data_IF_954715552128
#
_entry.id   IF_954715552128
#
_cell.length_a   1.000
_cell.length_b   1.000
_cell.length_c   1.000
_cell.angle_alpha   90.00
_cell.angle_beta   90.00
_cell.angle_gamma   90.00
#
_symmetry.space_group_name_H-M   'P 1'
#
loop_
_entity.id
_entity.type
_entity.pdbx_description
1 polymer ?
#
# COMPACT_ATOMS: atom_id res chain seq x y z
N UNK A 1 78.56 -4.02 -17.08
CA UNK A 1 76.79 -4.68 -17.11
C UNK A 1 76.62 -3.41 -16.33
N UNK A 2 75.39 -2.45 -17.13
CA UNK A 2 75.09 -1.35 -16.79
C UNK A 2 73.02 -1.68 -16.26
N UNK A 3 72.61 -1.59 -15.46
CA UNK A 3 72.16 -1.63 -14.79
C UNK A 3 70.29 -0.60 -15.08
N UNK A 4 70.02 -0.37 -15.74
CA UNK A 4 68.90 0.39 -15.61
C UNK A 4 67.75 0.55 -14.96
N UNK A 5 68.27 1.25 -14.30
CA UNK A 5 67.09 1.52 -12.66
C UNK A 5 66.16 2.65 -13.39
N UNK A 6 64.76 1.59 -13.71
CA UNK A 6 63.56 2.50 -14.07
C UNK A 6 63.18 3.09 -12.41
N UNK A 7 63.36 4.26 -12.45
CA UNK A 7 62.59 5.10 -11.77
C UNK A 7 61.22 5.38 -12.20
N UNK A 8 60.13 4.63 -11.41
CA UNK A 8 59.01 4.76 -11.68
C UNK A 8 58.49 5.81 -10.47
N UNK A 9 58.35 7.15 -10.99
CA UNK A 9 57.46 7.95 -10.32
C UNK A 9 55.74 7.98 -10.05
N UNK A 10 55.60 7.06 -9.27
CA UNK A 10 54.25 7.10 -9.03
C UNK A 10 53.79 8.63 -8.81
N UNK A 11 53.21 9.34 -10.09
CA UNK A 11 52.98 10.34 -9.79
C UNK A 11 50.95 10.12 -9.59
N UNK A 12 51.08 11.04 -7.91
CA UNK A 12 50.25 10.97 -6.77
C UNK A 12 48.79 12.19 -8.06
N UNK A 13 48.14 11.91 -8.87
CA UNK A 13 47.45 12.76 -9.47
C UNK A 13 46.40 13.14 -8.34
N UNK A 14 46.68 14.63 -7.15
CA UNK A 14 45.72 14.89 -7.00
C UNK A 14 44.79 15.65 -7.33
N UNK A 15 43.13 15.32 -6.95
CA UNK A 15 42.33 15.79 -7.93
C UNK A 15 42.66 17.64 -7.96
N UNK A 16 42.37 18.24 -8.40
CA UNK A 16 41.83 19.92 -8.72
C UNK A 16 40.84 19.73 -7.54
N UNK A 17 40.71 21.16 -6.97
CA UNK A 17 39.68 21.86 -6.33
C UNK A 17 38.56 22.18 -6.84
N UNK A 18 38.87 22.64 -8.08
CA UNK A 18 37.81 23.10 -9.43
C UNK A 18 37.18 21.52 -9.95
N UNK A 19 37.56 20.11 -9.84
CA UNK A 19 37.08 19.09 -10.16
C UNK A 19 36.35 18.65 -8.92
N UNK A 20 36.54 18.98 -7.97
CA UNK A 20 35.69 18.54 -6.69
C UNK A 20 34.36 19.60 -6.66
N UNK A 21 34.77 21.04 -6.91
CA UNK A 21 33.90 21.38 -7.11
C UNK A 21 32.61 21.48 -7.77
N UNK A 22 32.99 20.67 -9.19
CA UNK A 22 32.04 20.28 -10.40
C UNK A 22 31.39 18.94 -10.04
N UNK A 23 31.97 18.02 -9.27
CA UNK A 23 31.52 17.18 -8.67
C UNK A 23 30.40 16.74 -7.64
N UNK A 24 30.63 17.80 -6.81
CA UNK A 24 29.76 18.60 -5.78
C UNK A 24 28.79 19.29 -6.40
N UNK A 25 28.78 20.09 -7.38
CA UNK A 25 27.60 20.81 -8.42
C UNK A 25 26.67 19.58 -8.61
N UNK A 26 27.11 18.85 -9.45
CA UNK A 26 26.28 17.82 -10.28
C UNK A 26 26.24 16.87 -9.25
N UNK A 27 26.07 16.30 -8.31
CA UNK A 27 25.12 15.84 -7.30
C UNK A 27 24.40 15.99 -6.56
N UNK A 28 24.42 17.94 -6.32
CA UNK A 28 23.27 18.24 -5.44
C UNK A 28 22.27 18.37 -6.12
N UNK A 29 22.44 18.70 -7.53
CA UNK A 29 21.77 18.71 -8.42
C UNK A 29 20.69 17.60 -8.83
N UNK A 30 21.39 16.14 -9.14
CA UNK A 30 20.73 14.81 -8.93
C UNK A 30 19.85 14.68 -7.87
N UNK A 31 20.90 14.69 -6.72
CA UNK A 31 20.02 14.88 -5.23
C UNK A 31 18.39 15.52 -4.93
N UNK A 32 18.59 16.87 -5.31
CA UNK A 32 17.50 17.08 -5.24
C UNK A 32 16.71 17.16 -5.95
N UNK A 33 16.52 16.51 -7.54
CA UNK A 33 15.54 15.74 -8.32
C UNK A 33 15.05 14.48 -7.51
N UNK A 34 16.05 13.53 -7.30
CA UNK A 34 15.56 12.70 -6.60
C UNK A 34 14.53 12.56 -5.47
N UNK A 35 14.63 13.73 -4.64
CA UNK A 35 13.55 13.45 -3.53
C UNK A 35 12.28 13.84 -3.74
N UNK A 36 11.79 14.30 -4.42
CA UNK A 36 10.44 14.73 -5.27
C UNK A 36 9.77 13.36 -5.83
N UNK A 37 10.76 12.79 -6.87
CA UNK A 37 10.26 11.71 -7.44
C UNK A 37 10.09 10.37 -6.24
N UNK A 38 10.53 10.35 -5.11
CA UNK A 38 10.68 9.20 -4.24
C UNK A 38 9.60 9.31 -3.45
N UNK A 39 9.25 10.88 -3.09
CA UNK A 39 8.19 11.30 -2.40
C UNK A 39 6.68 10.51 -2.89
N UNK A 40 6.55 10.74 -4.26
CA UNK A 40 5.64 10.39 -5.02
C UNK A 40 5.21 8.49 -4.94
N UNK A 41 6.67 8.10 -4.89
CA UNK A 41 6.76 6.36 -4.78
C UNK A 41 6.28 5.88 -3.54
N UNK A 42 6.37 6.89 -2.68
CA UNK A 42 6.14 6.45 -1.35
C UNK A 42 4.99 6.26 -0.65
N UNK A 43 4.42 7.79 -1.25
CA UNK A 43 2.70 7.68 -1.28
C UNK A 43 1.86 6.93 -1.79
N UNK A 44 2.28 6.35 -3.13
CA UNK A 44 1.63 5.24 -4.28
C UNK A 44 1.86 4.03 -3.17
N UNK A 45 2.96 3.66 -2.75
CA UNK A 45 3.41 2.44 -2.16
C UNK A 45 2.09 2.09 -0.63
N UNK A 46 2.34 3.03 0.18
CA UNK A 46 1.31 3.09 1.11
C UNK A 46 -0.03 3.04 1.10
N UNK A 47 -0.64 3.33 -0.15
CA UNK A 47 -1.76 3.32 -0.50
C UNK A 47 -2.34 1.93 -1.12
N UNK A 48 -1.59 1.18 -2.00
CA UNK A 48 -1.24 -0.36 -1.82
C UNK A 48 -1.13 -1.08 -1.04
N UNK A 49 -0.01 -0.72 -0.20
CA UNK A 49 -0.04 -1.67 1.29
C UNK A 49 -1.41 -1.44 2.15
N UNK A 50 -2.17 -0.48 2.06
CA UNK A 50 -3.19 -0.50 2.62
C UNK A 50 -4.41 -1.02 2.06
N UNK A 51 -4.36 -0.80 1.12
CA UNK A 51 -5.35 -1.67 0.28
C UNK A 51 -5.33 -3.83 0.53
N UNK A 52 -3.82 -3.83 0.15
CA UNK A 52 -3.30 -5.48 0.65
C UNK A 52 -3.84 -5.78 2.40
N UNK A 53 -3.22 -4.84 3.01
CA UNK A 53 -3.70 -4.85 4.42
C UNK A 53 -5.30 -5.13 4.63
N UNK A 54 -6.29 -4.32 4.00
CA UNK A 54 -7.61 -4.60 4.41
C UNK A 54 -7.96 -6.02 3.17
N UNK A 55 -7.61 -6.47 2.33
CA UNK A 55 -8.07 -7.51 1.83
C UNK A 55 -7.49 -8.64 2.20
N UNK A 56 -6.47 -8.66 3.05
CA UNK A 56 -5.87 -9.45 3.97
C UNK A 56 -6.99 -9.81 5.13
N UNK A 57 -7.77 -8.71 5.83
CA UNK A 57 -8.15 -8.86 6.71
C UNK A 57 -9.35 -9.49 6.27
N UNK A 58 -10.22 -8.65 5.62
CA UNK A 58 -11.62 -9.69 4.65
C UNK A 58 -11.50 -11.21 4.45
N UNK A 59 -10.49 -11.27 3.70
CA UNK A 59 -9.72 -13.40 3.68
C UNK A 59 -10.08 -13.81 5.15
N UNK A 60 -9.41 -13.20 5.49
CA UNK A 60 -9.08 -13.49 7.01
C UNK A 60 -10.02 -13.68 7.92
N UNK A 61 -11.21 -13.11 7.47
CA UNK A 61 -12.49 -12.73 8.66
C UNK A 61 -13.40 -13.71 8.11
N UNK A 62 -13.14 -13.93 6.78
CA UNK A 62 -13.82 -15.03 5.93
C UNK A 62 -13.63 -16.31 6.21
N UNK A 63 -11.92 -16.50 6.54
CA UNK A 63 -12.08 -17.74 7.69
C UNK A 63 -12.26 -18.38 8.61
N UNK A 64 -12.47 -17.18 9.76
CA UNK A 64 -12.98 -17.08 10.71
C UNK A 64 -14.63 -17.44 10.89
N UNK A 65 -15.08 -16.72 10.10
CA UNK A 65 -16.47 -16.78 10.02
C UNK A 65 -17.12 -18.43 9.43
N UNK A 66 -16.16 -18.83 8.35
CA UNK A 66 -16.43 -21.01 8.14
C UNK A 66 -15.74 -21.31 9.94
N UNK A 67 -14.45 -21.29 10.29
CA UNK A 67 -14.23 -21.75 11.30
C UNK A 67 -14.66 -21.95 12.12
N UNK A 68 -15.56 -20.93 12.62
CA UNK A 68 -16.78 -20.85 14.06
C UNK A 68 -18.36 -21.03 13.45
N UNK A 69 -18.69 -21.19 12.19
CA UNK A 69 -19.41 -20.88 11.65
C UNK A 69 -20.69 -20.27 11.92
N UNK A 70 -20.12 -18.85 12.47
CA UNK A 70 -20.31 -17.65 12.38
C UNK A 70 -20.82 -16.33 11.41
N UNK A 71 -21.58 -15.86 11.23
CA UNK A 71 -21.52 -14.27 10.58
C UNK A 71 -21.18 -13.50 11.23
N UNK A 72 -20.37 -12.82 10.13
CA UNK A 72 -19.10 -12.01 10.76
C UNK A 72 -19.92 -10.60 9.71
N UNK A 73 -19.85 -9.12 10.27
CA UNK A 73 -19.88 -7.89 9.75
C UNK A 73 -18.93 -7.41 9.66
N UNK A 74 -18.36 -6.78 8.41
CA UNK A 74 -17.53 -5.75 8.20
C UNK A 74 -18.24 -4.45 7.76
N UNK A 75 -17.53 -3.91 8.85
CA UNK A 75 -17.92 -2.65 9.07
C UNK A 75 -16.81 -1.32 9.71
N UNK A 76 -16.78 0.06 9.02
CA UNK A 76 -16.05 1.28 9.24
C UNK A 76 -16.59 1.40 10.71
N UNK A 77 -15.63 1.90 11.69
CA UNK A 77 -16.24 2.88 12.82
C UNK A 77 -15.86 4.36 12.24
N UNK A 78 -16.53 5.05 13.12
CA UNK A 78 -17.16 6.84 12.99
C UNK A 78 -15.97 6.97 12.51
N UNK A 79 -16.02 7.78 11.19
CA UNK A 79 -15.58 8.91 10.81
C UNK A 79 -13.88 8.33 9.75
N UNK A 80 -14.31 6.71 9.47
CA UNK A 80 -13.22 6.71 8.42
C UNK A 80 -11.63 6.10 9.01
N UNK A 81 -11.90 6.21 10.53
CA UNK A 81 -10.68 6.16 11.29
C UNK A 81 -10.28 4.89 11.56
N UNK A 82 -11.09 3.66 11.15
CA UNK A 82 -10.22 2.53 11.49
C UNK A 82 -11.56 1.29 10.67
N UNK A 83 -11.05 0.22 9.93
CA UNK A 83 -11.68 -0.76 8.97
C UNK A 83 -11.82 -1.79 10.75
N UNK A 84 -12.87 -2.15 10.77
CA UNK A 84 -12.95 -3.44 11.88
C UNK A 84 -14.09 -4.38 11.62
N UNK A 85 -13.67 -5.61 12.26
CA UNK A 85 -15.12 -6.44 11.93
C UNK A 85 -15.94 -6.48 13.00
N UNK A 86 -16.77 -6.59 13.03
CA UNK A 86 -17.93 -6.98 14.40
C UNK A 86 -18.51 -8.01 14.25
N UNK A 87 -18.95 -8.60 14.82
CA UNK A 87 -19.59 -10.11 15.09
C UNK A 87 -20.71 -9.95 15.64
N UNK A 88 -21.73 -9.98 15.63
CA UNK A 88 -23.36 -10.20 16.26
C UNK A 88 -23.51 -11.57 16.99
N UNK A 89 -23.20 -11.87 18.58
CA UNK A 89 -23.44 -12.97 19.22
C UNK A 89 -22.29 -13.93 19.08
N UNK A 90 -20.65 -13.24 18.55
CA UNK A 90 -19.57 -13.55 18.86
C UNK A 90 -19.04 -13.24 20.31
N UNK A 91 -18.33 -14.34 21.22
CA UNK A 91 -17.78 -14.20 22.12
C UNK A 91 -16.35 -14.63 21.53
N UNK A 92 -15.84 -14.87 20.96
CA UNK A 92 -14.66 -15.30 20.22
C UNK A 92 -13.57 -14.91 18.81
N UNK A 93 -14.43 -14.22 17.96
CA UNK A 93 -13.41 -13.96 16.96
C UNK A 93 -13.06 -12.32 17.09
N UNK A 94 -13.92 -11.77 17.91
CA UNK A 94 -13.36 -10.11 18.16
C UNK A 94 -11.66 -10.06 18.52
N UNK A 95 -11.07 -10.67 18.87
CA UNK A 95 -9.82 -11.16 19.78
C UNK A 95 -8.78 -11.14 18.74
N UNK A 96 -9.07 -11.94 17.51
CA UNK A 96 -8.78 -12.35 16.64
C UNK A 96 -7.52 -11.47 15.16
N UNK A 97 -8.68 -10.52 15.29
CA UNK A 97 -9.08 -9.67 14.34
C UNK A 97 -8.98 -8.46 14.57
N UNK A 98 -7.80 -7.97 15.29
CA UNK A 98 -7.46 -6.05 15.29
C UNK A 98 -7.72 -5.20 14.41
N UNK A 99 -8.60 -3.95 14.86
CA UNK A 99 -8.69 -3.17 13.95
C UNK A 99 -7.93 -2.60 12.74
N UNK A 100 -7.86 -2.51 11.44
CA UNK A 100 -6.67 -1.92 11.31
C UNK A 100 -6.97 -0.03 11.00
N UNK A 101 -6.17 0.78 11.87
CA UNK A 101 -6.33 2.05 11.99
C UNK A 101 -5.94 2.60 10.63
N UNK A 102 -6.36 3.02 10.04
CA UNK A 102 -6.65 3.93 8.88
C UNK A 102 -6.03 5.49 8.86
N UNK A 103 -4.65 5.70 8.44
CA UNK A 103 -4.01 7.05 8.94
C UNK A 103 -4.99 8.05 8.00
N UNK A 104 -4.71 9.56 8.50
CA UNK A 104 -5.47 10.36 8.46
C UNK A 104 -5.48 10.94 6.79
N UNK A 105 -4.31 10.34 6.58
CA UNK A 105 -3.47 10.28 5.32
C UNK A 105 -4.68 9.89 3.87
N UNK A 106 -5.32 8.99 4.20
CA UNK A 106 -6.02 7.95 3.54
C UNK A 106 -7.62 8.16 4.09
N UNK A 107 -8.39 8.13 2.93
CA UNK A 107 -9.84 8.12 2.96
C UNK A 107 -10.53 6.98 2.14
N UNK A 108 -11.75 6.58 2.53
CA UNK A 108 -12.18 5.61 2.52
C UNK A 108 -14.03 6.04 1.29
N UNK A 109 -13.67 6.23 -0.09
CA UNK A 109 -14.71 7.07 -0.63
C UNK A 109 -16.34 6.36 -0.89
N UNK A 110 -16.03 5.08 -0.73
CA UNK A 110 -16.92 4.13 -1.15
C UNK A 110 -16.76 3.06 -0.02
N UNK A 111 -17.71 2.60 1.05
CA UNK A 111 -17.42 1.33 1.44
C UNK A 111 -18.71 0.47 1.92
N UNK A 112 -19.23 0.09 1.52
CA UNK A 112 -20.30 -0.86 1.88
C UNK A 112 -20.78 -1.85 3.00
N UNK A 113 -21.19 -1.96 3.92
CA UNK A 113 -21.46 -3.06 4.84
C UNK A 113 -21.52 -3.90 4.33
N UNK A 114 -20.55 -5.15 4.54
CA UNK A 114 -20.70 -6.47 4.05
C UNK A 114 -20.76 -7.48 5.46
N UNK A 115 -21.56 -8.26 5.16
CA UNK A 115 -21.84 -9.44 5.61
C UNK A 115 -21.50 -10.66 5.46
N UNK A 116 -20.53 -11.36 6.09
CA UNK A 116 -19.79 -13.17 5.88
C UNK A 116 -20.52 -14.03 6.45
N UNK A 117 -21.05 -14.60 5.96
CA UNK A 117 -21.79 -16.06 6.83
C UNK A 117 -20.56 -17.09 6.80
N UNK A 118 -20.96 -18.09 7.50
CA UNK A 118 -20.64 -18.95 8.20
C UNK A 118 -20.39 -20.21 7.01
N UNK A 119 -20.77 -19.79 6.03
CA UNK A 119 -20.30 -20.61 4.53
C UNK A 119 -19.05 -20.00 3.59
N UNK A 120 -18.81 -18.87 4.37
CA UNK A 120 -17.50 -18.44 3.54
C UNK A 120 -18.26 -17.28 2.13
N UNK A 121 -19.94 -17.12 2.33
CA UNK A 121 -20.13 -16.31 1.21
C UNK A 121 -20.53 -14.98 1.51
N UNK A 122 -20.49 -14.03 1.16
CA UNK A 122 -20.70 -12.57 1.33
C UNK A 122 -21.99 -12.17 0.93
N UNK A 123 -22.92 -11.86 1.84
CA UNK A 123 -24.54 -11.29 1.94
C UNK A 123 -24.15 -9.84 1.66
N UNK A 124 -24.79 -9.34 0.51
CA UNK A 124 -25.04 -7.92 0.50
C UNK A 124 -24.10 -7.76 -0.68
N UNK A 125 -24.84 -6.91 -0.97
CA UNK A 125 -24.05 -6.44 -3.04
C UNK A 125 -22.47 -7.08 -2.99
N UNK A 126 -22.54 -7.33 -4.33
CA UNK A 126 -20.70 -7.72 -4.66
C UNK A 126 -20.38 -5.84 -4.30
N UNK A 127 -19.29 -5.74 -4.12
CA UNK A 127 -18.90 -4.07 -3.79
C UNK A 127 -17.82 -3.80 -3.79
N UNK A 128 -17.25 -2.53 -4.17
CA UNK A 128 -15.61 -2.15 -4.41
C UNK A 128 -15.67 -1.18 -3.21
N UNK A 129 -14.28 -1.58 -2.25
CA UNK A 129 -14.25 -0.56 -1.39
C UNK A 129 -13.54 0.43 -2.17
N UNK A 130 -13.37 1.30 -2.12
CA UNK A 130 -12.33 2.53 -2.46
C UNK A 130 -11.36 3.22 -1.76
N UNK A 131 -10.18 3.05 -1.73
CA UNK A 131 -9.31 3.83 -1.01
C UNK A 131 -8.59 4.61 -1.57
N UNK A 132 -8.37 5.97 -1.07
CA UNK A 132 -7.99 7.17 -1.56
C UNK A 132 -6.95 7.91 -0.56
N UNK A 133 -6.21 8.57 -1.12
CA UNK A 133 -5.17 9.55 -0.61
C UNK A 133 -5.83 11.19 -1.07
N UNK A 134 -5.58 11.72 0.33
CA UNK A 134 -5.96 13.58 -0.34
C UNK A 134 -5.19 13.87 -1.04
N UNK A 135 -4.73 13.18 -2.46
CA UNK A 135 -3.77 13.61 -3.38
C UNK A 135 -4.77 13.22 -4.94
N UNK A 136 -5.67 12.29 -4.67
CA UNK A 136 -6.58 12.15 -5.43
C UNK A 136 -6.33 10.35 -6.16
N UNK A 137 -5.24 10.24 -5.29
CA UNK A 137 -5.14 8.25 -6.09
C UNK A 137 -6.03 7.51 -5.23
N UNK A 138 -6.51 6.57 -5.86
CA UNK A 138 -7.49 5.56 -5.69
C UNK A 138 -6.88 4.10 -5.87
N UNK A 139 -7.43 3.41 -4.96
CA UNK A 139 -7.09 1.74 -4.73
C UNK A 139 -8.59 0.99 -4.55
N UNK A 140 -9.01 0.63 -6.03
CA UNK A 140 -10.23 -0.53 -5.35
C UNK A 140 -9.79 -1.80 -5.01
N UNK A 141 -10.77 -1.98 -4.38
CA UNK A 141 -10.65 -3.23 -3.77
C UNK A 141 -12.63 -3.91 -4.35
N UNK A 142 -12.03 -4.83 -5.42
CA UNK A 142 -13.31 -5.30 -5.49
C UNK A 142 -13.57 -6.66 -4.76
N UNK A 143 -14.86 -6.79 -4.20
CA UNK A 143 -14.79 -8.25 -3.45
C UNK A 143 -16.27 -9.05 -4.36
N UNK A 144 -15.87 -10.65 -4.62
CA UNK A 144 -17.26 -10.55 -5.34
C UNK A 144 -17.79 -11.52 -4.28
N UNK A 145 -19.08 -11.93 -4.92
CA UNK A 145 -19.85 -12.83 -3.78
C UNK A 145 -19.50 -14.17 -3.46
N UNK A 146 -18.66 -14.48 -3.88
CA UNK A 146 -17.94 -15.91 -3.39
C UNK A 146 -16.75 -15.55 -2.42
N UNK A 147 -16.46 -14.04 -2.04
CA UNK A 147 -16.09 -14.19 -0.97
C UNK A 147 -13.98 -13.60 -2.10
N UNK A 148 -14.16 -13.59 -2.82
CA UNK A 148 -13.10 -13.48 -2.97
C UNK A 148 -12.38 -11.75 -3.56
N UNK A 149 -11.27 -11.30 -2.73
CA UNK A 149 -11.03 -10.08 -3.17
C UNK A 149 -9.94 -9.67 -4.26
N UNK A 150 -10.00 -8.93 -4.87
CA UNK A 150 -9.25 -8.16 -5.94
C UNK A 150 -8.87 -7.28 -5.59
N UNK A 151 -7.31 -6.55 -5.34
CA UNK A 151 -7.01 -5.12 -4.85
C UNK A 151 -6.67 -5.00 -6.63
N UNK A 152 -6.95 -3.47 -6.99
CA UNK A 152 -7.08 -2.97 -8.21
C UNK A 152 -5.21 -2.32 -7.99
N UNK A 153 -5.04 -2.00 -8.84
CA UNK A 153 -3.81 -0.77 -9.53
C UNK A 153 -4.03 0.41 -8.47
N UNK A 154 -2.90 1.12 -8.32
CA UNK A 154 -3.20 2.39 -7.86
C UNK A 154 -3.76 3.16 -8.96
N UNK A 155 -4.42 3.98 -9.18
CA UNK A 155 -5.41 4.92 -10.74
C UNK A 155 -5.14 6.44 -9.72
N UNK A 156 -4.97 7.16 -10.42
CA UNK A 156 -5.27 8.63 -10.43
C UNK A 156 -6.76 9.11 -10.69
N UNK A 157 -7.23 9.63 -9.40
CA UNK A 157 -8.43 10.11 -10.03
C UNK A 157 -9.20 10.68 -11.40
N UNK A 158 -10.07 10.15 -12.18
CA UNK A 158 -10.23 10.66 -13.42
C UNK A 158 -10.31 9.32 -14.57
N UNK A 159 -9.18 8.56 -13.85
CA UNK A 159 -8.56 7.44 -15.04
C UNK A 159 -9.89 6.92 -14.89
N UNK A 160 -10.54 6.37 -15.59
CA UNK A 160 -11.86 5.10 -15.61
C UNK A 160 -11.08 4.46 -16.37
N UNK A 161 -10.33 3.12 -15.36
CA UNK A 161 -9.89 1.99 -15.67
C UNK A 161 -10.74 1.13 -16.38
N UNK A 162 -11.09 0.99 -17.85
CA UNK A 162 -12.33 0.28 -18.75
C UNK A 162 -11.48 -1.44 -18.15
N UNK A 163 -12.33 -2.03 -17.68
CA UNK A 163 -12.51 -3.40 -16.75
C UNK A 163 -13.10 -4.01 -18.04
N UNK A 164 -13.27 -4.18 -19.31
CA UNK A 164 -12.95 -4.76 -20.49
C UNK A 164 -11.86 -5.98 -20.44
N UNK A 165 -12.56 -7.00 -20.07
CA UNK A 165 -11.52 -8.51 -19.94
C UNK A 165 -12.75 -9.54 -19.38
#
# INVERSE_FOLDING_TARGET
>A
MSILRLNRTNGEAGFSVIELAVVVTIAGIMTASSVVMFAKGKARYQLSQKAQSMSGQIERARSLAVKYNKTLTLGFTSQNSAFGITCTNCSEPKSELPPIVIPASIRLSTYPTMTIRGNGTIAASSGTIVVSDGQGRQVPITISNSGRTIVGDVADAGTTQDTTH
#
